data_IF_510912536297
#
_entry.id   IF_510912536297
#
_cell.length_a   1.000
_cell.length_b   1.000
_cell.length_c   1.000
_cell.angle_alpha   90.00
_cell.angle_beta   90.00
_cell.angle_gamma   90.00
#
_symmetry.space_group_name_H-M   'P 1'
#
loop_
_entity.id
_entity.type
_entity.pdbx_description
1 polymer ?
#
# COMPACT_ATOMS: atom_id res chain seq x y z
N UNK A 1 0.08 -1.49 1.34
CA UNK A 1 -0.09 -0.33 2.52
C UNK A 1 1.10 0.62 2.43
N UNK A 2 1.49 2.09 2.31
CA UNK A 2 2.39 2.93 1.79
C UNK A 2 2.16 4.14 3.13
N UNK A 3 3.67 4.31 3.41
CA UNK A 3 3.36 5.64 4.38
C UNK A 3 3.53 6.84 3.88
N UNK A 4 3.81 8.08 4.35
CA UNK A 4 3.13 9.55 3.55
C UNK A 4 4.25 9.58 2.18
N UNK A 5 5.49 9.40 2.50
CA UNK A 5 6.91 9.19 1.77
C UNK A 5 6.65 8.38 0.64
N UNK A 6 5.33 7.30 0.44
CA UNK A 6 5.29 6.39 -0.29
C UNK A 6 6.31 5.38 -0.45
N UNK A 7 6.76 4.95 0.85
CA UNK A 7 7.55 3.68 1.31
C UNK A 7 6.35 3.07 1.46
N UNK A 8 7.35 1.39 1.23
CA UNK A 8 6.18 0.00 1.55
C UNK A 8 6.04 0.07 3.19
N UNK A 9 4.88 -0.13 4.03
CA UNK A 9 4.99 -1.03 5.03
C UNK A 9 4.34 -2.45 5.05
N UNK A 10 3.71 -2.55 4.61
CA UNK A 10 2.95 -3.78 4.33
C UNK A 10 2.78 -4.10 3.25
N UNK A 11 2.67 -5.72 2.30
CA UNK A 11 1.97 -5.94 1.26
C UNK A 11 1.42 -7.33 1.30
N UNK A 12 0.13 -7.51 0.87
CA UNK A 12 -0.39 -8.82 0.53
C UNK A 12 -0.70 -8.67 -0.64
N UNK A 13 -0.02 -9.79 -1.37
CA UNK A 13 -0.58 -10.27 -2.88
C UNK A 13 -1.81 -11.48 -2.44
N UNK A 14 -2.32 -11.56 -3.84
CA UNK A 14 -3.32 -12.67 -3.49
C UNK A 14 -3.43 -12.68 -5.47
N UNK A 15 -4.35 -14.06 -5.77
CA UNK A 15 -4.91 -13.84 -7.14
C UNK A 15 -5.87 -13.15 -7.40
N UNK A 16 -6.01 -12.72 -8.88
CA UNK A 16 -6.84 -11.41 -9.01
C UNK A 16 -8.28 -11.70 -9.09
N UNK A 17 -8.83 -13.13 -8.78
CA UNK A 17 -10.08 -13.56 -8.31
C UNK A 17 -10.54 -12.58 -7.15
N UNK A 18 -9.02 -12.27 -6.14
CA UNK A 18 -9.84 -11.71 -4.65
C UNK A 18 -9.89 -10.32 -4.58
N UNK A 19 -10.63 -9.89 -4.11
CA UNK A 19 -11.21 -8.77 -3.81
C UNK A 19 -9.96 -7.92 -2.37
N UNK A 20 -9.53 -6.60 -3.43
CA UNK A 20 -8.31 -5.97 -2.08
C UNK A 20 -8.99 -5.68 -0.79
N UNK A 21 -9.90 -5.69 -0.60
CA UNK A 21 -10.56 -5.86 0.82
C UNK A 21 -10.37 -6.98 1.44
N UNK A 22 -10.54 -7.74 0.44
CA UNK A 22 -10.45 -9.29 1.44
C UNK A 22 -9.28 -9.70 2.14
N UNK A 23 -7.86 -9.13 1.35
CA UNK A 23 -6.58 -9.22 1.99
C UNK A 23 -6.34 -8.27 2.96
N UNK A 24 -7.40 -7.22 3.09
CA UNK A 24 -7.22 -6.08 4.36
C UNK A 24 -7.04 -6.84 5.56
N UNK A 25 -7.25 -7.54 6.20
CA UNK A 25 -7.30 -8.18 7.90
C UNK A 25 -5.82 -8.31 7.63
N UNK A 26 -5.33 -8.93 6.52
CA UNK A 26 -3.78 -9.40 7.16
C UNK A 26 -2.97 -8.86 6.57
N UNK A 27 -3.17 -7.70 5.77
CA UNK A 27 -2.23 -6.24 5.92
C UNK A 27 -2.43 -5.39 6.97
N UNK A 28 -3.25 -5.40 7.76
CA UNK A 28 -3.38 -4.45 9.13
C UNK A 28 -2.90 -5.38 10.03
N UNK A 29 -2.66 -6.62 9.89
CA UNK A 29 -2.65 -7.21 11.14
C UNK A 29 -1.05 -7.17 11.04
N UNK A 30 -0.20 -7.53 9.72
CA UNK A 30 0.82 -7.39 9.33
C UNK A 30 1.76 -6.35 9.74
N UNK A 31 0.71 -5.09 9.76
CA UNK A 31 1.70 -3.64 9.33
C UNK A 31 1.47 -3.42 11.61
N UNK A 32 0.19 -3.89 11.78
CA UNK A 32 0.78 -3.21 13.15
C UNK A 32 1.57 -4.02 13.91
N UNK A 33 1.74 -5.36 13.70
CA UNK A 33 2.66 -6.16 14.31
C UNK A 33 4.33 -5.23 14.64
N UNK A 34 4.46 -4.60 12.40
CA UNK A 34 5.52 -3.62 12.71
C UNK A 34 5.71 -2.17 12.72
N UNK A 35 4.81 -1.62 12.73
CA UNK A 35 4.18 -0.53 13.13
C UNK A 35 2.92 0.14 14.29
N UNK A 36 3.18 -0.38 15.55
CA UNK A 36 2.13 -0.26 15.91
C UNK A 36 1.84 1.41 16.71
N UNK A 37 2.40 2.40 15.95
CA UNK A 37 2.37 3.67 16.36
C UNK A 37 1.52 4.22 15.43
N UNK A 38 1.29 3.77 14.56
CA UNK A 38 0.51 3.96 13.14
C UNK A 38 -1.24 4.22 13.72
N UNK A 39 -1.70 5.63 13.81
CA UNK A 39 -3.03 5.51 13.97
C UNK A 39 -3.82 5.63 13.05
N UNK A 40 -3.62 6.54 12.10
CA UNK A 40 -4.77 6.79 11.06
C UNK A 40 -4.02 6.17 9.27
N UNK A 41 -5.21 5.73 8.77
CA UNK A 41 -5.28 4.62 7.39
C UNK A 41 -6.36 5.77 6.70
N UNK A 42 -5.87 5.99 5.62
CA UNK A 42 -6.11 6.23 4.61
C UNK A 42 -6.23 5.74 3.80
N UNK A 43 -7.86 5.24 2.95
CA UNK A 43 -7.84 4.27 1.86
C UNK A 43 -9.32 5.20 0.55
N UNK A 44 -9.20 4.62 -0.37
CA UNK A 44 -10.01 4.27 -1.63
C UNK A 44 -11.45 4.50 -1.02
N UNK A 45 -12.45 4.63 -1.47
CA UNK A 45 -14.17 3.95 -1.49
C UNK A 45 -14.53 2.46 -1.47
N UNK A 46 -13.28 1.73 -2.35
CA UNK A 46 -13.10 0.19 -2.65
C UNK A 46 -13.27 -0.51 -1.17
N UNK A 47 -12.81 0.35 0.22
CA UNK A 47 -12.48 0.02 1.45
C UNK A 47 -13.80 0.45 2.35
N UNK A 48 -15.08 0.91 1.70
CA UNK A 48 -15.79 1.46 2.71
C UNK A 48 -16.73 0.57 3.40
N UNK A 49 -17.48 0.45 4.19
CA UNK A 49 -18.60 -0.21 4.35
C UNK A 49 -18.14 -0.95 6.21
N UNK A 50 -19.25 -1.63 6.15
CA UNK A 50 -19.13 -2.55 7.57
C UNK A 50 -18.11 -3.44 8.29
N UNK A 51 -17.68 -3.76 6.50
CA UNK A 51 -16.27 -4.87 6.97
C UNK A 51 -15.20 -4.35 6.83
N UNK A 52 -15.38 -3.34 6.86
CA UNK A 52 -13.77 -2.61 6.66
C UNK A 52 -13.25 -1.90 8.26
N UNK A 53 -15.28 -1.81 8.75
CA UNK A 53 -14.90 -1.03 10.18
C UNK A 53 -14.85 -2.10 11.29
N UNK A 54 -15.14 -3.71 11.08
CA UNK A 54 -15.30 -4.50 11.85
C UNK A 54 -13.76 -4.83 11.68
N UNK A 55 -13.32 -5.17 10.71
CA UNK A 55 -11.88 -5.54 10.14
C UNK A 55 -10.65 -4.25 11.37
N UNK A 56 -11.09 -3.12 10.75
CA UNK A 56 -9.99 -2.44 11.58
C UNK A 56 -10.23 -2.54 13.31
N UNK A 57 -11.53 -2.37 13.61
CA UNK A 57 -11.66 -2.39 14.60
C UNK A 57 -11.07 -3.81 15.60
N UNK A 58 -11.18 -5.39 14.93
CA UNK A 58 -10.35 -6.11 15.59
C UNK A 58 -9.02 -6.25 15.13
N UNK A 59 -8.43 -5.63 14.14
CA UNK A 59 -6.42 -5.97 13.50
C UNK A 59 -6.31 -4.41 14.69
N UNK A 60 -6.51 -3.17 15.27
CA UNK A 60 -6.32 -2.48 16.25
C UNK A 60 -6.83 -1.15 16.25
N UNK A 61 -6.55 -0.02 17.36
CA UNK A 61 -7.75 0.78 17.02
C UNK A 61 -7.20 1.78 16.19
N UNK A 62 -7.15 1.53 14.79
CA UNK A 62 -6.72 2.28 13.38
C UNK A 62 -8.00 3.60 13.46
N UNK A 63 -7.91 4.83 12.84
CA UNK A 63 -9.05 5.66 12.13
C UNK A 63 -9.06 5.02 11.07
N UNK A 64 -9.89 4.69 10.13
CA UNK A 64 -9.68 4.67 8.65
C UNK A 64 -10.54 5.55 7.95
N UNK A 65 -9.59 6.45 7.30
CA UNK A 65 -10.42 7.68 6.37
C UNK A 65 -10.68 7.54 4.86
N UNK A 66 -11.78 7.32 4.60
CA UNK A 66 -11.63 6.92 3.55
C UNK A 66 -11.81 8.60 2.35
N UNK A 67 -10.91 8.49 1.19
CA UNK A 67 -10.60 9.47 0.58
C UNK A 67 -12.00 9.18 -0.98
N UNK A 68 -12.95 9.99 -0.55
CA UNK A 68 -14.04 9.65 -1.56
C UNK A 68 -14.30 10.14 -2.82
N UNK A 69 -13.89 9.95 -4.11
CA UNK A 69 -14.25 10.37 -5.77
C UNK A 69 -15.51 11.72 -5.93
N UNK A 70 -14.74 12.79 -5.49
CA UNK A 70 -16.23 13.84 -5.70
C UNK A 70 -16.12 13.27 -7.26
N UNK A 71 -17.69 13.35 -6.94
CA UNK A 71 -18.96 12.84 -8.26
C UNK A 71 -18.82 14.19 -9.01
N UNK A 72 -18.10 15.07 -8.93
CA UNK A 72 -17.61 16.95 -9.61
C UNK A 72 -17.43 16.38 -10.88
N UNK A 73 -17.49 16.65 -12.15
CA UNK A 73 -17.03 16.69 -13.37
C UNK A 73 -15.46 17.49 -13.48
N UNK A 74 -14.94 17.55 -12.50
CA UNK A 74 -13.72 18.51 -12.55
C UNK A 74 -12.50 17.62 -11.85
N UNK A 75 -11.50 18.12 -12.48
CA UNK A 75 -10.19 17.10 -12.55
C UNK A 75 -9.62 17.50 -11.07
N UNK A 76 -9.98 16.98 -9.46
CA UNK A 76 -9.60 16.82 -8.57
C UNK A 76 -8.73 15.76 -7.94
N UNK A 77 -7.27 16.51 -7.67
CA UNK A 77 -6.61 15.27 -7.59
C UNK A 77 -6.77 15.48 -5.79
N UNK A 78 -6.94 14.43 -6.06
CA UNK A 78 -7.87 13.52 -4.43
C UNK A 78 -6.36 13.24 -3.42
N UNK A 79 -6.20 14.49 -2.52
CA UNK A 79 -5.08 14.09 -1.37
C UNK A 79 -5.16 12.69 -0.91
N UNK A 80 -3.38 12.62 -0.96
CA UNK A 80 -2.62 11.64 -0.66
C UNK A 80 -2.95 9.94 -1.87
N UNK A 81 -3.84 10.29 -2.40
CA UNK A 81 -4.16 8.66 -3.70
C UNK A 81 -2.54 9.01 -4.10
N UNK A 82 -2.17 9.67 -4.90
CA UNK A 82 -0.96 9.87 -5.86
C UNK A 82 0.26 9.22 -5.12
N UNK A 83 0.15 8.83 -3.83
CA UNK A 83 1.06 8.74 -3.03
C UNK A 83 0.99 7.09 -3.67
N UNK A 84 0.65 6.54 -3.47
CA UNK A 84 0.35 4.95 -3.67
C UNK A 84 0.77 4.90 -5.21
N UNK A 85 0.08 5.31 -6.50
CA UNK A 85 0.33 5.52 -7.98
C UNK A 85 1.99 5.89 -8.10
N UNK A 86 2.40 6.58 -6.85
CA UNK A 86 4.13 6.81 -7.44
C UNK A 86 4.29 5.54 -7.06
N UNK A 87 4.47 5.12 -5.98
CA UNK A 87 4.69 3.92 -5.13
C UNK A 87 4.83 2.65 -6.33
N UNK A 88 3.70 2.23 -6.90
CA UNK A 88 3.49 1.43 -7.82
C UNK A 88 3.95 1.38 -9.12
N UNK A 89 4.36 3.08 -9.57
CA UNK A 89 5.19 3.23 -10.70
C UNK A 89 6.68 2.74 -10.36
N UNK A 90 7.46 3.06 -8.84
CA UNK A 90 8.64 2.99 -8.88
C UNK A 90 9.24 1.10 -8.94
N UNK A 91 7.73 0.50 -8.53
CA UNK A 91 7.62 -0.95 -8.80
C UNK A 91 7.91 -1.51 -9.79
N UNK A 92 7.06 -0.99 -11.16
CA UNK A 92 6.68 -1.08 -12.29
C UNK A 92 8.21 -1.03 -13.00
N UNK A 93 8.79 0.23 -12.54
CA UNK A 93 10.39 0.42 -13.36
C UNK A 93 11.86 -0.64 -12.88
N UNK A 94 10.89 -1.56 -12.15
CA UNK A 94 11.77 -2.93 -12.18
C UNK A 94 11.60 -3.96 -12.43
N UNK A 95 12.13 -4.37 -13.68
CA UNK A 95 11.63 -4.73 -15.29
C UNK A 95 11.10 -6.80 -14.62
N UNK A 96 11.66 -6.91 -13.54
CA UNK A 96 10.90 -8.47 -13.19
C UNK A 96 9.66 -8.24 -12.63
N UNK A 97 9.35 -6.88 -12.19
CA UNK A 97 7.61 -6.65 -11.52
C UNK A 97 7.01 -5.99 -12.73
N UNK A 98 7.82 -5.42 -13.95
CA UNK A 98 7.14 -4.72 -14.68
C UNK A 98 5.86 -5.79 -15.25
N UNK A 99 5.90 -6.92 -15.24
CA UNK A 99 4.87 -8.27 -16.18
C UNK A 99 4.68 -9.19 -15.30
N UNK A 100 3.75 -9.98 -15.30
CA UNK A 100 3.85 -11.25 -13.83
C UNK A 100 4.12 -11.94 -14.73
N UNK A 101 5.52 -12.21 -14.26
CA UNK A 101 6.28 -14.15 -14.55
C UNK A 101 6.51 -14.53 -13.09
N UNK A 102 6.17 -14.44 -12.22
CA UNK A 102 6.00 -15.20 -11.12
C UNK A 102 5.04 -16.29 -10.68
N UNK A 103 5.07 -17.39 -10.89
CA UNK A 103 4.01 -18.26 -10.87
C UNK A 103 3.95 -18.30 -8.78
N UNK A 104 4.36 -17.89 -8.30
CA UNK A 104 4.88 -17.99 -6.50
C UNK A 104 4.07 -16.63 -6.44
N UNK A 105 3.40 -16.60 -5.39
CA UNK A 105 2.69 -15.14 -4.93
C UNK A 105 4.12 -14.71 -3.73
N UNK A 106 4.56 -15.67 -3.22
CA UNK A 106 5.91 -15.36 -2.29
C UNK A 106 6.80 -15.00 -2.96
N UNK A 107 7.05 -15.51 -4.50
CA UNK A 107 8.25 -14.52 -5.05
C UNK A 107 7.69 -13.16 -5.57
N UNK A 108 6.34 -12.94 -6.10
CA UNK A 108 6.08 -11.60 -6.20
C UNK A 108 6.38 -10.64 -4.63
N UNK A 109 5.83 -11.19 -3.55
CA UNK A 109 6.10 -10.36 -2.40
C UNK A 109 7.94 -10.15 -2.09
N UNK A 110 8.30 -10.69 -1.98
CA UNK A 110 9.60 -10.89 -2.22
C UNK A 110 10.30 -10.31 -3.34
N UNK A 111 9.97 -9.98 -4.09
CA UNK A 111 10.82 -9.05 -5.46
C UNK A 111 10.33 -7.62 -5.21
N UNK A 112 9.01 -7.42 -4.58
CA UNK A 112 8.35 -5.96 -4.05
C UNK A 112 9.41 -5.40 -3.27
N UNK A 113 9.47 -5.92 -2.21
CA UNK A 113 10.40 -5.89 -1.06
C UNK A 113 11.95 -5.41 -1.78
N UNK A 114 12.68 -6.30 -2.63
CA UNK A 114 13.83 -6.22 -2.63
C UNK A 114 13.63 -4.79 -3.55
N UNK A 115 12.65 -4.27 -4.16
CA UNK A 115 12.83 -2.93 -5.13
C UNK A 115 12.77 -2.06 -4.27
N UNK A 116 11.89 -2.24 -3.15
CA UNK A 116 11.76 -1.15 -2.48
C UNK A 116 12.91 -1.06 -1.59
N UNK A 117 13.90 -2.16 -0.80
CA UNK A 117 14.97 -1.48 -0.07
C UNK A 117 16.18 -1.31 -1.31
N UNK A 118 16.01 -1.67 -2.41
CA UNK A 118 16.72 -0.59 -3.35
C UNK A 118 16.63 0.74 -3.59
N UNK A 119 15.14 1.00 -3.35
CA UNK A 119 15.19 2.30 -3.60
C UNK A 119 15.58 3.23 -2.44
N UNK A 120 15.11 2.84 -1.08
CA UNK A 120 15.57 3.23 -0.13
C UNK A 120 16.78 3.49 0.46
N UNK A 121 17.79 2.40 0.12
CA UNK A 121 19.14 2.71 -0.29
C UNK A 121 19.43 3.66 -1.08
N UNK A 122 18.77 3.88 -1.94
CA UNK A 122 19.45 4.92 -2.91
C UNK A 122 19.13 5.95 -2.32
N UNK A 123 17.83 6.37 -1.75
CA UNK A 123 17.50 7.66 -0.75
C UNK A 123 18.80 7.96 0.24
N UNK A 124 18.43 7.02 0.67
CA UNK A 124 20.01 7.24 2.04
C UNK A 124 21.13 7.63 1.47
N UNK A 125 21.48 7.06 0.52
CA UNK A 125 22.76 7.45 -0.33
C UNK A 125 23.02 8.85 -0.61
N UNK A 126 21.89 8.60 -1.38
CA UNK A 126 21.54 10.27 -2.23
C UNK A 126 21.67 11.80 -1.44
N UNK A 127 21.39 11.52 0.15
CA UNK A 127 21.45 12.48 1.41
C UNK A 127 22.20 12.86 1.87
N UNK A 128 22.98 11.80 1.65
CA UNK A 128 24.59 11.90 1.83
C UNK A 128 25.74 13.00 1.07
N UNK A 129 24.97 13.11 -0.10
CA UNK A 129 26.47 13.65 -0.79
C UNK A 129 25.40 15.21 -1.05
N UNK A 130 24.86 15.35 -0.40
CA UNK A 130 24.25 17.39 0.00
C UNK A 130 24.80 17.63 0.87
#
# INVERSE_FOLDING_TARGET
>A
MVDTLGLMLGIVAHPANVQDRDGAEALLRQTRRSFPFIEVIFADGGYQGPIMAAVTAKTGKWRLEIVKRNDIPRFEVLPKRWIVERTLAWISHCRRLARDFERHVRTVVAFVYLAMIRLMLRRLTASRSA
#
